data_IF_051477840494
#
_entry.id   IF_051477840494
#
_cell.length_a   1.000
_cell.length_b   1.000
_cell.length_c   1.000
_cell.angle_alpha   90.00
_cell.angle_beta   90.00
_cell.angle_gamma   90.00
#
_symmetry.space_group_name_H-M   'P 1'
#
loop_
_entity.id
_entity.type
_entity.pdbx_description
1 polymer ?
#
# COMPACT_ATOMS: atom_id res chain seq x y z
N UNK A 1 -0.47 -9.51 12.50
CA UNK A 1 0.91 -9.10 11.45
C UNK A 1 -0.19 -7.85 10.95
N UNK A 2 -0.53 -8.01 9.85
CA UNK A 2 -0.12 -6.67 9.39
C UNK A 2 -0.94 -5.88 10.17
N UNK A 3 -1.90 -5.47 10.74
CA UNK A 3 -3.24 -4.66 11.53
C UNK A 3 -2.31 -4.13 12.52
N UNK A 4 -1.26 -5.17 13.01
CA UNK A 4 -0.39 -4.23 14.05
C UNK A 4 0.69 -3.26 13.52
N UNK A 5 1.45 -3.17 12.50
CA UNK A 5 2.07 -2.49 11.15
C UNK A 5 1.59 -1.25 11.56
N UNK A 6 2.76 -0.10 11.99
CA UNK A 6 2.37 0.95 11.51
C UNK A 6 3.27 1.78 11.32
N UNK A 7 3.83 1.01 10.04
CA UNK A 7 4.65 1.56 8.60
C UNK A 7 2.96 1.76 7.68
N UNK A 8 3.24 2.60 6.58
CA UNK A 8 2.80 2.19 5.50
C UNK A 8 2.77 0.87 4.78
N UNK A 9 1.35 0.73 4.51
CA UNK A 9 1.37 -1.03 3.98
C UNK A 9 0.76 -0.98 2.63
N UNK A 10 1.27 -1.42 1.73
CA UNK A 10 0.48 -0.97 0.07
C UNK A 10 0.59 -2.75 -0.29
N UNK A 11 -0.96 -2.77 -0.49
CA UNK A 11 -1.13 -4.15 -1.00
C UNK A 11 -1.30 -4.00 -2.70
N UNK A 12 -0.52 -5.34 -2.93
CA UNK A 12 -0.29 -5.23 -4.77
C UNK A 12 -0.88 -6.62 -5.08
N UNK A 13 -1.17 -6.28 -6.56
CA UNK A 13 -2.19 -7.70 -6.97
C UNK A 13 -1.86 -7.02 -8.47
N UNK A 14 -0.76 -8.65 -8.82
CA UNK A 14 -0.42 -8.32 -10.48
C UNK A 14 -1.62 -8.38 -11.18
N UNK A 15 -2.57 -9.09 -11.31
CA UNK A 15 -4.19 -9.03 -12.03
C UNK A 15 -4.87 -8.42 -11.34
N UNK A 16 -6.30 -8.04 -11.91
CA UNK A 16 -6.75 -7.31 -11.33
C UNK A 16 -8.03 -8.15 -10.44
N UNK A 17 -8.34 -8.51 -9.76
CA UNK A 17 -8.84 -9.33 -8.20
C UNK A 17 -10.87 -9.02 -8.65
N UNK A 18 -10.82 -7.60 -9.54
CA UNK A 18 -12.47 -6.99 -9.48
C UNK A 18 -12.56 -7.73 -10.66
N UNK A 19 -11.97 -8.44 -11.45
CA UNK A 19 -12.63 -8.66 -12.98
C UNK A 19 -12.37 -9.98 -13.43
N UNK A 20 -12.17 -10.53 -12.05
CA UNK A 20 -12.34 -12.46 -11.88
C UNK A 20 -13.35 -12.74 -11.28
N UNK A 21 -13.26 -13.87 -10.47
CA UNK A 21 -14.34 -14.83 -9.60
C UNK A 21 -14.45 -14.05 -8.30
N UNK A 22 -15.42 -14.13 -7.60
CA UNK A 22 -16.53 -13.42 -6.99
C UNK A 22 -15.96 -13.43 -5.39
N UNK A 23 -14.97 -14.55 -5.33
CA UNK A 23 -14.07 -14.79 -3.99
C UNK A 23 -13.14 -13.99 -4.12
N UNK A 24 -12.61 -13.64 -5.14
CA UNK A 24 -11.48 -12.95 -5.04
C UNK A 24 -11.30 -11.05 -4.99
N UNK A 25 -12.62 -10.54 -4.87
CA UNK A 25 -12.99 -9.46 -4.81
C UNK A 25 -12.76 -9.18 -3.21
N UNK A 26 -13.04 -9.76 -2.58
CA UNK A 26 -12.69 -9.21 -1.12
C UNK A 26 -11.52 -9.71 -0.53
N UNK A 27 -10.70 -8.86 0.00
CA UNK A 27 -9.08 -8.86 0.67
C UNK A 27 -9.54 -8.50 2.48
N UNK A 28 -9.05 -9.63 2.74
CA UNK A 28 -8.88 -9.41 4.35
C UNK A 28 -7.96 -8.54 4.65
N UNK A 29 -6.77 -7.77 3.82
CA UNK A 29 -5.20 -6.98 3.76
C UNK A 29 -5.94 -5.25 3.62
N UNK A 30 -6.77 -5.73 2.20
CA UNK A 30 -7.39 -4.05 1.92
C UNK A 30 -7.51 -3.15 3.37
N UNK A 31 -8.68 -3.76 4.13
CA UNK A 31 -9.16 -3.12 5.24
C UNK A 31 -7.82 -2.78 5.99
N UNK A 32 -6.74 -3.14 6.13
CA UNK A 32 -5.63 -2.44 7.08
C UNK A 32 -4.42 -1.70 6.35
N UNK A 33 -4.26 -1.81 4.86
CA UNK A 33 -3.68 -1.31 4.11
C UNK A 33 -3.93 0.10 4.28
N UNK A 34 -2.64 1.08 3.33
CA UNK A 34 -2.59 2.46 3.00
C UNK A 34 -3.01 2.55 2.20
N UNK A 35 -3.05 1.72 1.00
CA UNK A 35 -3.29 1.64 -0.08
C UNK A 35 -3.42 0.37 -1.13
N UNK A 36 -4.00 0.19 -2.01
CA UNK A 36 -4.00 -0.93 -2.80
C UNK A 36 -3.61 -1.09 -4.54
N UNK A 37 -3.14 -1.46 -5.20
CA UNK A 37 -2.46 -1.46 -6.20
C UNK A 37 -2.53 -2.85 -7.30
N UNK A 38 -3.75 -2.92 -7.84
CA UNK A 38 -4.00 -4.21 -8.86
C UNK A 38 -3.97 -3.94 -10.71
N UNK A 39 -3.70 -4.78 -11.14
CA UNK A 39 -3.94 -5.08 -12.70
C UNK A 39 -2.71 -4.71 -13.38
N UNK A 40 -1.65 -3.87 -13.03
CA UNK A 40 -0.47 -3.72 -13.75
C UNK A 40 0.65 -4.80 -14.00
N UNK A 41 0.32 -6.04 -13.65
CA UNK A 41 1.14 -6.97 -13.64
C UNK A 41 2.43 -6.59 -12.36
N UNK A 42 3.35 -6.71 -13.30
CA UNK A 42 4.95 -6.36 -12.50
C UNK A 42 5.27 -4.99 -12.18
N UNK A 43 4.59 -4.10 -13.15
CA UNK A 43 4.11 -2.88 -13.24
C UNK A 43 3.56 -2.29 -11.55
N UNK A 44 2.72 -2.54 -10.96
CA UNK A 44 2.03 -3.00 -9.81
C UNK A 44 3.49 -2.46 -8.30
N UNK A 45 4.49 -3.26 -8.79
CA UNK A 45 5.57 -3.14 -7.91
C UNK A 45 6.47 -2.03 -7.52
N UNK A 46 6.41 -1.09 -8.86
CA UNK A 46 7.08 -0.06 -8.81
C UNK A 46 6.03 1.03 -8.51
N UNK A 47 4.99 1.01 -8.66
CA UNK A 47 4.11 1.99 -8.31
C UNK A 47 3.83 1.79 -6.63
N UNK A 48 4.20 1.10 -6.05
CA UNK A 48 4.08 0.73 -4.72
C UNK A 48 4.95 1.40 -4.07
N UNK A 49 6.45 0.36 -4.77
CA UNK A 49 7.62 1.22 -3.70
C UNK A 49 7.61 2.76 -4.24
N UNK A 50 7.06 3.72 -5.23
CA UNK A 50 6.86 5.16 -5.51
C UNK A 50 5.83 5.95 -4.10
N UNK A 51 4.63 4.76 -4.09
CA UNK A 51 3.73 5.24 -2.87
C UNK A 51 4.62 5.00 -1.85
N UNK A 52 5.09 4.04 -1.35
CA UNK A 52 5.84 4.41 -0.31
C UNK A 52 6.85 5.23 0.11
N UNK A 53 7.62 5.65 -0.96
CA UNK A 53 8.73 6.61 -1.40
C UNK A 53 8.01 7.46 -0.74
N UNK A 54 6.85 8.28 -1.12
CA UNK A 54 5.82 9.34 -1.27
C UNK A 54 5.49 9.34 0.25
N UNK A 55 5.32 8.40 1.00
CA UNK A 55 4.47 8.78 2.05
C UNK A 55 5.29 8.75 3.30
N UNK A 56 6.86 8.28 3.30
CA UNK A 56 8.36 8.77 3.96
C UNK A 56 8.48 9.78 4.35
N UNK A 57 8.50 10.70 3.08
CA UNK A 57 8.44 12.16 2.87
C UNK A 57 7.84 12.64 3.24
N UNK A 58 6.48 12.41 4.14
CA UNK A 58 6.07 13.46 5.12
C UNK A 58 6.21 13.08 6.78
N UNK A 59 6.75 12.14 6.63
CA UNK A 59 7.02 11.82 8.41
C UNK A 59 8.23 12.57 8.67
N UNK A 60 9.07 12.80 8.07
CA UNK A 60 10.85 13.45 7.74
C UNK A 60 11.09 14.70 8.32
N UNK A 61 10.08 15.46 7.92
CA UNK A 61 10.05 16.69 7.80
C UNK A 61 9.38 17.92 9.04
N UNK A 62 8.88 17.21 10.56
CA UNK A 62 8.28 17.99 11.31
C UNK A 62 9.04 17.55 12.54
N UNK A 63 10.12 17.51 12.79
CA UNK A 63 10.61 18.15 14.61
C UNK A 63 11.14 19.04 14.69
N UNK A 64 10.52 20.04 15.34
CA UNK A 64 11.03 21.54 15.54
C UNK A 64 12.40 20.57 16.81
N UNK A 65 13.02 21.30 16.68
CA UNK A 65 14.38 21.39 17.72
C UNK A 65 14.29 22.44 18.10
N UNK A 66 13.66 22.00 19.42
CA UNK A 66 13.71 22.73 20.79
C UNK A 66 14.70 22.91 21.69
N UNK A 67 15.60 23.32 21.22
CA UNK A 67 16.64 23.77 22.03
C UNK A 67 16.31 25.08 23.16
#
# INVERSE_FOLDING_TARGET
ACAQLTAPLVEVHLTNPAAREEFRHTSVISGVATGTIAGFGTGSYRLALQAVADSGARETGDRPHRS
#
